data_IF_234917848935
#
_entry.id   IF_234917848935
#
_cell.length_a   1.000
_cell.length_b   1.000
_cell.length_c   1.000
_cell.angle_alpha   90.00
_cell.angle_beta   90.00
_cell.angle_gamma   90.00
#
_symmetry.space_group_name_H-M   'P 1'
#
loop_
_entity.id
_entity.type
_entity.pdbx_description
1 polymer ?
#
# COMPACT_ATOMS: atom_id res chain seq x y z
N UNK A 1 24.11 8.87 -7.40
CA UNK A 1 23.29 7.49 -7.80
C UNK A 1 21.76 7.27 -7.58
N UNK A 2 21.51 6.90 -5.98
CA UNK A 2 20.31 6.48 -5.37
C UNK A 2 19.32 8.28 -5.20
N UNK A 3 20.16 9.02 -4.68
CA UNK A 3 19.60 10.18 -4.67
C UNK A 3 19.60 11.30 -5.67
N UNK A 4 20.64 11.02 -7.05
CA UNK A 4 19.95 11.98 -7.94
C UNK A 4 18.87 10.76 -8.62
N UNK A 5 18.56 9.43 -8.61
CA UNK A 5 17.54 8.97 -9.29
C UNK A 5 15.99 9.55 -8.13
N UNK A 6 15.90 9.30 -7.08
CA UNK A 6 14.90 9.88 -6.44
C UNK A 6 14.19 11.53 -6.45
N UNK A 7 15.58 12.24 -6.77
CA UNK A 7 15.36 13.56 -7.21
C UNK A 7 15.17 13.59 -8.56
N UNK A 8 15.03 12.77 -9.32
CA UNK A 8 14.77 12.82 -10.77
C UNK A 8 12.88 12.49 -11.10
N UNK A 9 12.43 11.30 -9.97
CA UNK A 9 11.50 10.40 -9.88
C UNK A 9 10.49 11.91 -9.20
N UNK A 10 11.02 12.26 -8.36
CA UNK A 10 10.42 13.06 -7.65
C UNK A 10 9.68 14.42 -8.47
N UNK A 11 10.63 14.66 -9.75
CA UNK A 11 10.47 15.84 -10.56
C UNK A 11 9.40 15.01 -11.49
N UNK A 12 9.20 13.98 -11.49
CA UNK A 12 8.10 12.98 -12.68
C UNK A 12 7.18 13.07 -11.44
N UNK A 13 6.90 13.27 -10.39
CA UNK A 13 5.07 12.51 -9.68
C UNK A 13 4.27 12.87 -10.31
N UNK A 14 4.12 13.92 -10.61
CA UNK A 14 2.63 14.48 -11.35
C UNK A 14 2.56 13.57 -12.50
N UNK A 15 2.81 13.44 -13.78
CA UNK A 15 2.90 12.68 -14.90
C UNK A 15 2.61 11.35 -14.55
N UNK A 16 4.00 10.81 -13.57
CA UNK A 16 3.64 9.65 -13.12
C UNK A 16 2.35 9.27 -12.72
N UNK A 17 1.52 9.54 -11.33
CA UNK A 17 0.55 9.52 -10.78
C UNK A 17 -0.61 9.66 -12.36
N UNK A 18 -0.31 10.66 -13.54
CA UNK A 18 -1.44 10.45 -14.56
C UNK A 18 -1.44 9.43 -15.22
N UNK A 19 -0.21 8.83 -15.36
CA UNK A 19 -0.08 6.96 -16.32
C UNK A 19 -0.56 6.15 -15.48
N UNK A 20 -0.17 6.33 -13.98
CA UNK A 20 -0.78 5.36 -13.03
C UNK A 20 -2.41 5.01 -13.04
N UNK A 21 -2.92 6.49 -13.12
CA UNK A 21 -4.31 6.64 -12.73
C UNK A 21 -5.05 6.51 -14.62
N UNK A 22 -4.20 6.34 -15.68
CA UNK A 22 -4.76 6.07 -16.69
C UNK A 22 -5.22 4.85 -16.75
N UNK A 23 -6.94 5.15 -17.76
CA UNK A 23 -7.64 4.26 -18.20
C UNK A 23 -7.35 2.73 -18.60
N UNK A 24 -6.05 3.80 -19.84
CA UNK A 24 -5.80 2.65 -20.97
C UNK A 24 -4.48 1.76 -20.47
N UNK A 25 -4.71 0.73 -20.48
CA UNK A 25 -4.24 -0.45 -20.03
C UNK A 25 -2.74 -0.41 -19.68
N UNK A 26 -2.33 -0.40 -21.00
CA UNK A 26 -0.55 -0.46 -21.53
C UNK A 26 0.02 0.73 -20.63
N UNK A 27 -0.50 1.79 -20.24
CA UNK A 27 -0.46 3.41 -19.76
C UNK A 27 -0.10 2.84 -18.64
N UNK A 28 -1.17 2.49 -17.32
CA UNK A 28 -1.10 2.51 -16.33
C UNK A 28 -0.35 1.22 -15.83
N UNK A 29 -0.66 0.09 -16.90
CA UNK A 29 0.30 -1.06 -16.46
C UNK A 29 1.89 -0.60 -16.40
N UNK A 30 2.29 -0.26 -17.57
CA UNK A 30 3.81 0.29 -17.71
C UNK A 30 4.23 1.05 -16.74
N UNK A 31 3.69 2.21 -15.97
CA UNK A 31 3.54 2.87 -14.70
C UNK A 31 3.91 2.33 -13.72
N UNK A 32 2.62 1.44 -13.32
CA UNK A 32 2.74 0.73 -12.17
C UNK A 32 4.44 -0.89 -12.41
N UNK A 33 4.54 -1.10 -13.21
CA UNK A 33 5.76 -1.76 -13.71
C UNK A 33 6.90 -0.98 -13.78
N UNK A 34 7.34 0.59 -13.75
CA UNK A 34 7.81 1.16 -13.43
C UNK A 34 8.23 1.37 -11.72
N UNK A 35 7.07 1.82 -11.10
CA UNK A 35 6.99 1.99 -9.66
C UNK A 35 6.84 0.51 -8.60
N UNK A 36 7.24 -0.60 -9.59
CA UNK A 36 7.54 -2.10 -9.08
C UNK A 36 9.01 -1.91 -9.04
N UNK A 37 9.63 -1.44 -10.34
CA UNK A 37 11.14 -1.59 -10.61
C UNK A 37 11.69 -0.74 -9.63
N UNK A 38 11.12 0.08 -9.42
CA UNK A 38 11.72 1.49 -8.51
C UNK A 38 11.97 1.17 -7.15
N UNK A 39 10.70 0.42 -6.43
CA UNK A 39 10.67 -0.50 -5.23
C UNK A 39 11.93 -1.29 -5.14
N UNK A 40 11.93 -2.20 -6.17
CA UNK A 40 13.01 -3.13 -6.09
C UNK A 40 14.48 -3.29 -5.84
N UNK A 41 14.98 -1.79 -7.09
CA UNK A 41 16.02 -1.16 -6.94
C UNK A 41 16.48 -0.49 -5.76
N UNK A 42 15.62 0.48 -5.11
CA UNK A 42 15.91 1.05 -3.71
C UNK A 42 15.48 0.39 -2.67
N UNK A 43 14.38 -0.55 -2.80
CA UNK A 43 14.46 -0.76 -1.24
C UNK A 43 13.85 0.16 0.00
N UNK A 44 14.46 0.17 0.67
CA UNK A 44 14.29 1.15 1.73
C UNK A 44 14.45 2.53 1.24
N UNK A 45 15.26 3.08 0.62
CA UNK A 45 15.40 4.49 0.13
C UNK A 45 14.53 4.99 -1.09
N UNK A 46 13.80 3.49 -1.20
CA UNK A 46 12.25 4.35 -1.76
C UNK A 46 11.19 5.43 -1.15
N UNK A 47 11.26 5.28 0.45
CA UNK A 47 10.41 5.80 1.61
C UNK A 47 10.13 7.58 1.09
N UNK A 48 10.69 8.43 0.62
CA UNK A 48 10.77 9.55 0.30
C UNK A 48 9.23 9.57 -1.15
N UNK A 49 9.23 8.38 -1.28
CA UNK A 49 8.43 8.35 -2.97
C UNK A 49 7.17 7.45 -2.69
N UNK A 50 7.05 7.33 -1.07
CA UNK A 50 5.87 6.14 -0.58
C UNK A 50 4.39 7.59 -0.76
N UNK A 51 4.59 8.59 -0.21
CA UNK A 51 3.80 9.54 -0.16
C UNK A 51 3.25 10.27 -1.44
N UNK A 52 4.20 10.07 -2.22
CA UNK A 52 3.82 10.66 -4.13
C UNK A 52 3.44 9.40 -4.54
N UNK A 53 2.65 8.28 -4.29
CA UNK A 53 2.74 7.04 -5.27
C UNK A 53 1.49 5.89 -4.77
N UNK A 54 1.78 5.68 -3.48
CA UNK A 54 1.19 4.83 -2.43
C UNK A 54 -0.22 4.84 -2.68
N UNK A 55 -0.81 6.16 -2.61
CA UNK A 55 -1.92 6.67 -2.81
C UNK A 55 -2.80 6.40 -3.82
N UNK A 56 -1.97 6.55 -4.96
CA UNK A 56 -2.92 6.32 -6.57
C UNK A 56 -2.61 4.47 -6.93
N UNK A 57 -1.75 4.13 -5.91
CA UNK A 57 -1.52 2.44 -6.07
C UNK A 57 -2.67 2.23 -5.45
N UNK A 58 -2.85 2.48 -3.72
CA UNK A 58 -3.75 2.02 -3.32
C UNK A 58 -5.36 2.24 -4.06
N UNK A 59 -5.77 3.54 -4.51
CA UNK A 59 -6.79 3.66 -5.47
C UNK A 59 -6.93 3.12 -6.76
N UNK A 60 -5.88 2.50 -7.50
CA UNK A 60 -6.09 1.53 -8.31
C UNK A 60 -6.69 0.05 -7.76
N UNK A 61 -6.61 0.16 -6.65
CA UNK A 61 -6.89 -1.90 -6.14
C UNK A 61 -8.07 -1.32 -6.07
N UNK A 62 -8.87 -0.27 -5.70
CA UNK A 62 -10.63 0.06 -5.57
C UNK A 62 -11.24 0.03 -7.12
N UNK A 63 -10.54 -0.41 -8.40
CA UNK A 63 -11.56 -0.55 -9.36
C UNK A 63 -11.77 -1.90 -9.96
N UNK A 64 -12.92 -1.79 -10.58
CA UNK A 64 -13.71 -3.25 -10.78
C UNK A 64 -12.98 -3.64 -12.21
N UNK A 65 -11.66 -3.32 -12.47
CA UNK A 65 -11.04 -4.17 -14.09
C UNK A 65 -9.81 -4.41 -13.45
N UNK A 66 -10.01 -6.48 -13.44
CA UNK A 66 -9.81 -7.30 -13.37
C UNK A 66 -7.70 -7.38 -13.04
N UNK A 67 -7.26 -7.02 -14.63
CA UNK A 67 -5.74 -7.16 -14.77
C UNK A 67 -5.25 -5.73 -13.80
N UNK A 68 -5.54 -4.54 -13.62
CA UNK A 68 -5.58 -3.39 -12.97
C UNK A 68 -5.31 -3.71 -11.67
N UNK A 69 -6.30 -4.21 -11.06
CA UNK A 69 -6.21 -4.78 -9.89
C UNK A 69 -4.96 -5.39 -9.17
N UNK A 70 -4.63 -6.32 -9.80
CA UNK A 70 -4.16 -7.60 -9.31
C UNK A 70 -2.37 -6.83 -9.69
N UNK A 71 -2.06 -6.05 -10.36
CA UNK A 71 -0.74 -5.46 -10.20
C UNK A 71 -0.56 -4.22 -9.73
N UNK A 72 -1.16 -3.57 -9.64
CA UNK A 72 -1.40 -2.44 -8.77
C UNK A 72 -1.30 -3.02 -7.27
N UNK A 73 -2.17 -3.98 -6.95
CA UNK A 73 -1.99 -4.60 -5.74
C UNK A 73 -1.38 -5.48 -5.16
N UNK A 74 0.06 -5.98 -6.27
CA UNK A 74 1.10 -6.73 -6.15
C UNK A 74 2.42 -5.36 -5.71
N UNK A 75 2.08 -4.50 -6.80
CA UNK A 75 3.07 -3.47 -6.39
C UNK A 75 2.55 -2.58 -5.25
N UNK A 76 1.28 -2.57 -4.85
CA UNK A 76 1.28 -1.89 -3.09
C UNK A 76 2.00 -3.20 -2.12
N UNK A 77 2.21 -4.65 -1.85
CA UNK A 77 2.72 -5.41 -1.19
C UNK A 77 4.19 -5.41 -1.21
N UNK A 78 4.88 -5.06 -2.66
CA UNK A 78 6.14 -4.94 -2.77
C UNK A 78 6.89 -4.24 -1.94
N UNK A 79 5.76 -2.51 -2.09
CA UNK A 79 5.84 -0.98 -1.41
C UNK A 79 6.30 -1.57 0.13
N UNK A 80 5.37 -2.52 0.88
CA UNK A 80 5.54 -2.25 2.19
C UNK A 80 6.55 -3.15 2.37
N UNK A 81 6.44 -4.33 1.64
CA UNK A 81 7.92 -5.61 2.03
C UNK A 81 9.48 -5.14 1.80
N UNK A 82 9.93 -4.14 0.91
CA UNK A 82 10.57 -3.71 0.53
C UNK A 82 11.35 -2.26 0.97
N UNK A 83 10.30 -1.65 1.44
CA UNK A 83 10.44 -0.38 2.23
C UNK A 83 10.03 -0.33 3.61
N UNK A 84 9.28 -1.32 4.30
CA UNK A 84 8.47 -1.55 5.52
C UNK A 84 8.56 -0.26 6.80
N UNK A 85 8.33 0.86 5.41
CA UNK A 85 8.23 2.16 6.28
C UNK A 85 6.82 2.47 7.05
N UNK A 86 7.35 2.83 7.88
CA UNK A 86 6.36 3.33 9.20
C UNK A 86 5.40 4.12 8.94
N UNK A 87 5.36 5.03 7.43
CA UNK A 87 4.37 5.66 6.72
C UNK A 87 3.32 5.27 6.09
N UNK A 88 3.26 3.91 5.42
CA UNK A 88 2.73 3.05 5.07
C UNK A 88 1.68 2.73 6.03
N UNK A 89 1.49 2.70 7.61
CA UNK A 89 0.77 1.78 8.32
C UNK A 89 -0.32 3.13 8.38
N UNK A 90 -0.04 4.72 8.41
CA UNK A 90 -1.21 5.74 8.01
C UNK A 90 -2.02 5.75 6.48
N UNK A 91 -1.22 5.28 5.44
CA UNK A 91 -1.67 5.29 4.37
C UNK A 91 -3.08 4.03 4.34
N UNK A 92 -2.67 3.07 5.00
CA UNK A 92 -3.58 1.79 4.74
C UNK A 92 -4.75 2.25 5.58
N UNK A 93 -4.49 2.23 6.78
CA UNK A 93 -5.36 2.93 8.12
C UNK A 93 -6.51 4.00 6.89
N UNK A 94 -6.20 4.59 6.34
CA UNK A 94 -6.98 5.77 5.52
C UNK A 94 -7.93 5.00 4.69
N UNK A 95 -7.53 4.04 3.99
CA UNK A 95 -8.00 3.51 2.82
C UNK A 95 -8.82 2.16 3.40
N UNK A 96 -9.14 2.14 4.87
CA UNK A 96 -9.94 1.08 5.26
C UNK A 96 -11.31 1.96 5.47
N UNK A 97 -11.32 3.29 5.19
CA UNK A 97 -12.65 4.28 5.06
C UNK A 97 -13.12 4.44 4.00
N UNK A 98 -12.79 3.60 2.79
CA UNK A 98 -13.16 3.57 1.49
C UNK A 98 -14.70 2.97 1.47
N UNK A 99 -15.50 3.24 0.69
CA UNK A 99 -16.65 3.05 0.03
C UNK A 99 -16.25 1.12 -0.46
N UNK A 100 -14.99 1.57 -1.20
CA UNK A 100 -14.94 0.01 -2.22
C UNK A 100 -14.63 -1.20 -1.21
N UNK A 101 -14.99 -2.11 -1.38
CA UNK A 101 -14.72 -3.67 -0.01
C UNK A 101 -13.34 -4.03 -0.78
N UNK A 102 -13.22 -4.00 -2.08
CA UNK A 102 -11.91 -4.30 -2.70
C UNK A 102 -10.64 -3.35 -1.67
N UNK A 103 -10.97 -1.87 -1.91
CA UNK A 103 -9.87 -1.43 -1.48
C UNK A 103 -9.58 -1.31 0.00
N UNK A 104 -10.80 -1.51 0.89
CA UNK A 104 -10.88 -1.83 2.03
C UNK A 104 -9.95 -3.56 2.72
N UNK A 105 -10.05 -4.62 1.93
CA UNK A 105 -9.54 -5.21 1.27
C UNK A 105 -7.89 -5.83 1.21
N UNK A 106 -7.73 -4.69 0.40
CA UNK A 106 -6.67 -4.99 0.16
C UNK A 106 -5.52 -3.66 1.03
N UNK A 107 -6.29 -2.98 1.65
CA UNK A 107 -6.00 -2.24 2.57
C UNK A 107 -5.36 -3.16 3.98
N UNK A 108 -6.36 -3.72 4.23
CA UNK A 108 -6.38 -4.98 5.61
C UNK A 108 -5.34 -5.98 5.40
N UNK A 109 -5.29 -6.24 4.07
CA UNK A 109 -4.04 -7.22 4.06
C UNK A 109 -3.19 -7.23 3.81
N UNK A 110 -2.81 -5.66 3.43
CA UNK A 110 -1.33 -4.77 3.22
C UNK A 110 -1.35 -4.70 4.27
N UNK A 111 -2.32 -4.31 5.76
CA UNK A 111 -1.42 -4.36 7.06
C UNK A 111 -1.27 -5.30 7.90
N UNK A 112 -1.40 -6.31 7.29
CA UNK A 112 -1.26 -7.58 7.71
C UNK A 112 0.53 -7.93 6.89
N UNK A 113 0.18 -7.57 5.80
CA UNK A 113 1.62 -7.78 5.64
C UNK A 113 2.40 -7.04 5.94
N UNK A 114 2.43 -6.04 6.42
CA UNK A 114 2.98 -4.66 7.25
C UNK A 114 3.69 -5.33 8.61
N UNK A 115 2.28 -5.61 9.12
CA UNK A 115 2.89 -6.89 10.59
C UNK A 115 3.74 -7.80 10.62
N UNK A 116 3.67 -8.50 9.37
CA UNK A 116 4.22 -9.90 9.14
C UNK A 116 5.70 -9.42 8.79
N UNK A 117 6.27 -8.32 8.35
CA UNK A 117 7.57 -8.15 7.57
C UNK A 117 8.17 -6.82 8.99
N UNK A 118 7.97 -6.13 9.61
CA UNK A 118 8.30 -4.94 10.40
C UNK A 118 8.08 -5.64 12.03
N UNK A 119 9.45 -4.71 12.37
CA UNK A 119 9.43 -5.16 13.91
C UNK A 119 8.39 -4.93 14.85
N UNK A 120 8.51 -5.92 15.86
CA UNK A 120 7.04 -5.82 16.65
C UNK A 120 7.29 -3.71 17.81
N UNK A 121 8.39 -4.11 17.93
CA UNK A 121 9.17 -3.04 18.90
C UNK A 121 8.67 -1.26 18.39
N UNK A 122 9.09 -1.08 16.77
CA UNK A 122 8.59 -0.13 16.42
C UNK A 122 6.79 0.18 16.07
N UNK A 123 6.47 -0.88 16.46
CA UNK A 123 4.85 -0.69 16.55
C UNK A 123 4.66 -0.53 17.57
N UNK A 124 4.92 -1.22 18.59
CA UNK A 124 4.53 -0.53 19.73
C UNK A 124 4.89 0.99 20.77
N UNK A 125 6.16 1.18 20.27
CA UNK A 125 6.60 2.68 20.15
C UNK A 125 5.96 3.60 19.80
N UNK A 126 4.82 3.70 19.18
CA UNK A 126 3.60 4.99 18.65
C UNK A 126 2.91 4.24 17.56
N UNK A 127 2.41 3.19 17.18
CA UNK A 127 1.48 2.87 16.66
C UNK A 127 0.35 1.86 16.63
N UNK A 128 0.65 1.18 17.90
CA UNK A 128 -0.17 0.10 18.73
C UNK A 128 -1.87 0.78 18.60
N UNK A 129 -2.06 1.74 19.24
CA UNK A 129 -3.61 2.60 19.16
C UNK A 129 -3.38 2.53 17.54
N UNK A 130 -3.39 2.81 16.77
CA UNK A 130 -3.51 2.89 15.40
C UNK A 130 -3.68 0.97 14.36
N UNK A 131 -2.60 0.11 15.28
CA UNK A 131 -2.80 -0.94 14.47
C UNK A 131 -4.54 -1.46 15.27
N UNK A 132 -4.69 -1.13 16.75
CA UNK A 132 -5.94 -1.76 17.57
C UNK A 132 -7.17 -0.97 16.34
N UNK A 133 -7.28 0.32 15.87
CA UNK A 133 -8.07 0.54 15.38
C UNK A 133 -8.52 0.25 14.27
N UNK A 134 -7.62 -0.05 13.38
CA UNK A 134 -7.37 -1.09 11.93
C UNK A 134 -8.02 -2.85 12.44
N UNK A 135 -7.38 -2.97 13.67
CA UNK A 135 -7.93 -4.29 14.17
C UNK A 135 -9.73 -4.60 14.22
N UNK A 136 -10.07 -3.39 14.77
CA UNK A 136 -11.79 -2.63 14.88
C UNK A 136 -12.55 -2.82 13.54
N UNK A 137 -11.48 -1.76 12.66
CA UNK A 137 -12.41 -1.31 11.72
C UNK A 137 -12.45 -2.65 10.96
N UNK A 138 -11.27 -3.35 10.99
CA UNK A 138 -11.92 -4.84 9.95
C UNK A 138 -12.12 -5.63 10.20
N UNK A 139 -12.32 -6.08 11.63
CA UNK A 139 -13.15 -7.23 12.69
C UNK A 139 -14.51 -6.67 12.39
N UNK A 140 -15.15 -5.49 12.13
CA UNK A 140 -16.18 -5.01 12.42
C UNK A 140 -16.77 -4.87 10.69
N UNK A 141 -16.30 -5.54 9.83
CA UNK A 141 -16.92 -4.90 8.23
C UNK A 141 -17.43 -5.46 8.05
N UNK A 142 -18.63 -4.50 7.37
CA UNK A 142 -19.63 -5.12 6.72
C UNK A 142 -19.31 -6.56 5.66
N UNK A 143 -17.92 -6.30 4.84
CA UNK A 143 -17.79 -7.16 4.24
C UNK A 143 -16.65 -8.90 4.66
N UNK A 144 -16.87 -9.94 4.08
CA UNK A 144 -16.67 -11.31 4.71
C UNK A 144 -15.07 -11.27 4.96
N UNK A 145 -14.53 -11.47 2.92
CA UNK A 145 -13.04 -11.17 3.66
C UNK A 145 -12.02 -10.19 4.05
N UNK A 146 -13.23 -8.39 4.12
CA UNK A 146 -12.16 -7.91 4.92
C UNK A 146 -12.24 -8.34 6.26
N UNK A 147 -13.86 -8.96 7.12
CA UNK A 147 -13.45 -9.39 8.44
C UNK A 147 -12.24 -10.71 8.34
N UNK A 148 -12.45 -11.40 7.17
CA UNK A 148 -11.04 -12.30 7.55
C UNK A 148 -9.41 -11.78 7.50
N UNK A 149 -9.84 -10.96 7.07
CA UNK A 149 -7.95 -10.48 6.61
C UNK A 149 -7.88 -9.80 8.48
N UNK A 150 -9.17 -8.68 8.83
CA UNK A 150 -8.69 -8.41 10.23
C UNK A 150 -8.84 -9.81 11.27
N UNK A 151 -8.97 -10.84 11.30
CA UNK A 151 -8.34 -11.74 12.26
C UNK A 151 -7.07 -12.18 11.96
N UNK A 152 -6.58 -12.46 10.62
CA UNK A 152 -5.46 -12.31 10.62
C UNK A 152 -4.58 -11.29 11.09
N UNK A 153 -4.66 -9.93 10.98
CA UNK A 153 -4.76 -8.96 11.29
C UNK A 153 -4.35 -8.67 13.09
N UNK A 154 -5.03 -9.49 13.26
CA UNK A 154 -5.53 -9.36 15.21
C UNK A 154 -4.09 -10.67 15.54
N UNK A 155 -4.43 -11.68 15.26
CA UNK A 155 -3.36 -13.18 14.93
C UNK A 155 -2.29 -12.65 14.69
N UNK A 156 -1.63 -11.68 14.14
CA UNK A 156 -0.42 -11.05 13.97
C UNK A 156 0.01 -10.10 15.00
N UNK A 157 -0.77 -9.12 15.40
CA UNK A 157 -0.35 -8.33 16.56
C UNK A 157 -0.76 -8.77 18.06
N UNK A 158 -0.95 -10.01 18.35
CA UNK A 158 -0.43 -10.90 19.96
C UNK A 158 0.53 -11.33 20.08
#
# INVERSE_FOLDING_TARGET
FATEMIAGVVSLSRPLNSAINSRRSRVSGSAIDLISALVAGLGPSFEPLISLFFPSLLGLCAQTTSVFTRRAKSCVFAVIKDTKSPSLLSHLAKSLHQKSASARLVAAQGIHTYLDCCNFDDIENGRARLVEDCIRLTTGDVNIDVRQAGKKIEEAYK
#
